data_IF_376899244372
#
_entry.id   IF_376899244372
#
_cell.length_a   1.000
_cell.length_b   1.000
_cell.length_c   1.000
_cell.angle_alpha   90.00
_cell.angle_beta   90.00
_cell.angle_gamma   90.00
#
_symmetry.space_group_name_H-M   'P 1'
#
loop_
_entity.id
_entity.type
_entity.pdbx_description
1 polymer ?
#
# COMPACT_ATOMS: atom_id res chain seq x y z
N UNK A 1 31.22 7.07 -23.91
CA UNK A 1 30.35 6.02 -23.47
C UNK A 1 30.06 7.06 -22.06
N UNK A 2 29.35 6.97 -22.01
CA UNK A 2 29.11 8.00 -20.25
C UNK A 2 28.67 6.76 -19.59
N UNK A 3 29.66 6.60 -18.12
CA UNK A 3 29.09 5.48 -17.41
C UNK A 3 27.74 5.40 -17.11
N UNK A 4 26.89 4.92 -17.17
CA UNK A 4 25.03 4.83 -16.73
C UNK A 4 25.20 4.26 -15.23
N UNK A 5 26.36 3.36 -14.66
CA UNK A 5 26.50 3.00 -13.41
C UNK A 5 26.53 3.99 -12.56
N UNK A 6 26.15 3.76 -11.32
CA UNK A 6 26.08 5.41 -10.88
C UNK A 6 26.78 4.76 -9.38
N UNK A 7 27.51 5.34 -8.03
CA UNK A 7 27.69 5.28 -6.83
C UNK A 7 26.48 5.61 -5.97
N UNK A 8 26.13 4.44 -5.56
CA UNK A 8 24.91 5.48 -4.49
C UNK A 8 25.32 5.40 -3.08
N UNK A 9 24.54 6.61 -2.79
CA UNK A 9 24.93 7.13 -1.29
C UNK A 9 23.71 6.65 -0.77
N UNK A 10 24.42 6.03 0.80
CA UNK A 10 23.55 6.13 2.11
C UNK A 10 21.80 5.84 1.87
N UNK A 11 21.59 7.28 1.49
CA UNK A 11 20.18 7.82 1.56
C UNK A 11 19.38 7.18 0.63
N UNK A 12 19.85 6.76 -0.93
CA UNK A 12 19.91 6.55 -2.05
C UNK A 12 19.10 4.57 -1.93
N UNK A 13 20.22 3.58 -0.87
CA UNK A 13 20.25 3.03 -0.70
C UNK A 13 19.11 2.57 0.18
N UNK A 14 18.48 3.17 1.20
CA UNK A 14 17.62 3.21 2.16
C UNK A 14 15.90 3.62 1.60
N UNK A 15 16.13 4.51 0.08
CA UNK A 15 15.06 4.43 -0.66
C UNK A 15 15.15 3.24 -1.08
N UNK A 16 16.20 2.26 -2.26
CA UNK A 16 15.86 1.23 -2.69
C UNK A 16 15.38 0.44 -2.04
N UNK A 17 15.84 0.24 -0.80
CA UNK A 17 15.02 -0.64 0.34
C UNK A 17 13.82 -0.84 0.79
N UNK A 18 13.32 0.55 1.09
CA UNK A 18 11.91 0.68 0.61
C UNK A 18 10.94 0.45 -0.24
N UNK A 19 11.34 0.58 -1.42
CA UNK A 19 10.53 -0.17 -2.42
C UNK A 19 10.76 -1.46 -2.90
N UNK A 20 12.05 -2.04 -1.99
CA UNK A 20 12.49 -3.34 -2.47
C UNK A 20 11.51 -4.25 -1.21
N UNK A 21 10.83 -4.14 0.05
CA UNK A 21 10.34 -4.43 1.01
C UNK A 21 9.29 -4.20 0.86
N UNK A 22 8.49 -2.91 -0.20
CA UNK A 22 7.01 -2.92 -1.09
C UNK A 22 6.96 -4.48 -1.73
N UNK A 23 7.74 -4.52 -2.36
CA UNK A 23 7.67 -5.46 -3.72
C UNK A 23 7.01 -6.47 -3.71
N UNK A 24 7.13 -7.41 -2.80
CA UNK A 24 6.37 -8.62 -1.90
C UNK A 24 4.70 -8.81 -1.55
N UNK A 25 4.79 -7.35 -1.06
CA UNK A 25 3.39 -6.15 -0.53
C UNK A 25 2.18 -6.36 -1.51
N UNK A 26 3.10 -5.99 -2.94
CA UNK A 26 2.24 -5.28 -4.26
C UNK A 26 2.24 -6.65 -4.65
N UNK A 27 3.01 -7.49 -5.05
CA UNK A 27 2.89 -8.62 -5.58
C UNK A 27 1.35 -9.59 -5.10
N UNK A 28 1.50 -9.83 -3.76
CA UNK A 28 0.08 -10.02 -2.99
C UNK A 28 -1.30 -9.63 -3.32
N UNK A 29 -0.84 -8.39 -3.42
CA UNK A 29 -1.94 -7.44 -2.94
C UNK A 29 -2.48 -7.31 -5.03
N UNK A 30 -1.34 -7.93 -6.27
CA UNK A 30 -1.45 -7.84 -7.81
C UNK A 30 -1.80 -8.97 -8.23
N UNK A 31 -1.11 -9.89 -7.78
CA UNK A 31 -1.79 -11.53 -7.92
C UNK A 31 -0.72 -11.67 -8.66
N UNK A 32 -0.52 -12.95 -9.26
CA UNK A 32 0.79 -14.10 -9.95
C UNK A 32 0.77 -13.69 -11.19
N UNK A 33 0.03 -12.75 -11.93
CA UNK A 33 -0.37 -12.19 -13.47
C UNK A 33 0.71 -11.35 -13.61
N UNK A 34 1.17 -10.78 -12.89
CA UNK A 34 1.95 -9.58 -12.35
C UNK A 34 3.56 -10.14 -12.02
N UNK A 35 4.65 -9.55 -13.36
CA UNK A 35 5.62 -9.76 -12.79
C UNK A 35 6.36 -8.51 -12.19
N UNK A 36 6.93 -8.07 -11.35
CA UNK A 36 7.37 -7.22 -10.42
C UNK A 36 9.01 -7.01 -10.29
N UNK A 37 9.54 -6.48 -10.89
CA UNK A 37 10.98 -6.25 -11.03
C UNK A 37 11.80 -4.68 -10.31
N UNK A 38 12.48 -4.96 -9.29
CA UNK A 38 12.79 -4.04 -8.76
C UNK A 38 14.56 -3.82 -9.53
N UNK A 39 14.73 -2.32 -10.29
CA UNK A 39 16.08 -2.44 -10.97
C UNK A 39 17.61 -1.58 -9.53
N UNK A 40 18.04 -1.67 -8.94
CA UNK A 40 19.17 -0.97 -9.21
C UNK A 40 19.76 -0.49 -9.96
N UNK A 41 20.49 0.52 -10.37
CA UNK A 41 21.23 1.49 -11.56
C UNK A 41 23.20 1.38 -10.85
N UNK A 42 22.99 0.58 -9.75
CA UNK A 42 24.49 0.59 -8.96
C UNK A 42 25.38 -0.06 -9.95
N UNK A 43 24.89 -1.45 -10.79
CA UNK A 43 25.23 -2.51 -11.91
C UNK A 43 24.66 -2.50 -12.65
N UNK A 44 24.32 -2.56 -13.99
CA UNK A 44 23.71 -3.09 -14.88
C UNK A 44 23.76 -4.22 -15.11
N UNK A 45 24.68 -5.24 -14.91
CA UNK A 45 25.01 -6.76 -15.28
C UNK A 45 24.50 -7.22 -13.68
N UNK A 46 24.19 -6.54 -12.81
CA UNK A 46 23.79 -7.51 -11.87
C UNK A 46 22.41 -6.33 -11.00
N UNK A 47 21.45 -5.76 -12.04
CA UNK A 47 20.61 -4.72 -11.33
C UNK A 47 19.34 -4.91 -11.17
N UNK A 48 18.87 -6.52 -11.04
CA UNK A 48 17.80 -6.88 -10.23
C UNK A 48 18.10 -6.77 -8.33
N UNK A 49 17.49 -6.69 -7.77
CA UNK A 49 17.65 -6.50 -6.19
C UNK A 49 16.29 -6.94 -5.46
N UNK A 50 15.20 -6.95 -6.33
CA UNK A 50 13.72 -7.57 -5.74
C UNK A 50 13.51 -8.08 -6.78
N UNK A 51 12.83 -9.25 -7.46
CA UNK A 51 11.73 -9.72 -7.86
C UNK A 51 10.57 -10.31 -7.48
N UNK A 52 9.44 -10.20 -7.68
CA UNK A 52 8.10 -10.90 -7.70
C UNK A 52 7.86 -11.86 -9.14
N UNK A 53 7.26 -12.96 -8.60
CA UNK A 53 6.57 -14.38 -10.04
C UNK A 53 7.73 -13.80 -10.91
N UNK A 54 9.10 -13.94 -11.00
CA UNK A 54 10.07 -13.99 -12.05
C UNK A 54 9.87 -15.04 -12.97
N UNK A 55 9.12 -16.09 -12.61
CA UNK A 55 9.38 -17.51 -12.95
C UNK A 55 8.96 -17.43 -14.39
N UNK A 56 8.16 -16.30 -15.05
CA UNK A 56 7.74 -15.86 -16.08
C UNK A 56 9.30 -14.98 -17.24
N UNK A 57 9.43 -14.60 -16.86
CA UNK A 57 10.80 -14.45 -17.48
C UNK A 57 11.74 -14.98 -17.48
N UNK A 58 12.12 -16.21 -16.27
CA UNK A 58 12.95 -16.92 -15.54
C UNK A 58 13.89 -16.09 -14.74
N UNK A 59 13.44 -14.62 -14.61
CA UNK A 59 14.70 -13.61 -14.06
C UNK A 59 14.69 -14.32 -12.24
N UNK A 60 16.25 -13.53 -11.62
CA UNK A 60 15.75 -13.66 -10.55
C UNK A 60 17.08 -12.93 -9.94
N UNK A 61 16.99 -12.20 -8.71
CA UNK A 61 17.86 -11.23 -8.27
C UNK A 61 19.22 -11.45 -8.20
N UNK A 62 20.06 -10.57 -8.95
CA UNK A 62 21.35 -10.38 -9.38
C UNK A 62 20.88 -10.70 -11.61
N UNK A 63 19.84 -10.74 -11.75
CA UNK A 63 19.99 -11.04 -13.26
C UNK A 63 20.27 -8.87 -13.84
N UNK A 64 20.21 -8.78 -14.95
CA UNK A 64 20.84 -7.77 -15.79
C UNK A 64 20.20 -6.79 -16.01
N UNK A 65 19.94 -6.02 -16.33
CA UNK A 65 18.85 -4.80 -17.00
C UNK A 65 18.45 -5.35 -18.55
N UNK A 66 17.02 -5.08 -19.13
CA UNK A 66 17.01 -5.59 -20.32
C UNK A 66 17.14 -4.39 -21.08
N UNK A 67 17.78 -4.61 -22.30
CA UNK A 67 17.92 -3.55 -23.64
C UNK A 67 16.66 -2.59 -23.84
N UNK A 68 15.02 -2.98 -23.17
CA UNK A 68 14.43 -2.32 -23.42
C UNK A 68 14.42 -1.56 -22.35
N UNK A 69 15.02 -1.85 -21.02
CA UNK A 69 14.93 -0.95 -19.90
C UNK A 69 16.21 0.42 -19.59
N UNK A 70 16.90 0.06 -20.47
CA UNK A 70 17.79 0.71 -20.78
C UNK A 70 17.39 2.32 -21.94
N UNK A 71 16.45 1.48 -22.92
CA UNK A 71 16.41 2.13 -23.69
C UNK A 71 15.49 3.28 -22.97
N UNK A 72 14.64 2.95 -21.95
CA UNK A 72 13.67 3.69 -21.08
C UNK A 72 14.46 4.84 -20.39
N UNK A 73 15.05 4.12 -19.49
CA UNK A 73 16.12 5.46 -18.75
C UNK A 73 16.79 6.00 -19.55
N UNK A 74 17.00 5.92 -21.08
CA UNK A 74 17.92 7.13 -21.60
C UNK A 74 17.08 8.30 -22.25
N UNK A 75 15.51 7.63 -22.70
CA UNK A 75 14.32 8.43 -22.67
C UNK A 75 13.76 9.59 -21.80
N UNK A 76 13.84 8.41 -20.37
CA UNK A 76 13.34 9.72 -19.13
C UNK A 76 14.85 10.59 -19.11
N UNK A 77 15.46 10.39 -18.91
CA UNK A 77 16.67 11.35 -18.79
C UNK A 77 17.03 12.11 -19.70
N UNK A 78 16.38 11.78 -20.67
CA UNK A 78 16.63 13.10 -22.58
C UNK A 78 14.75 13.45 -22.45
N UNK A 79 14.40 13.39 -21.57
CA UNK A 79 12.93 14.25 -21.26
C UNK A 79 13.16 15.64 -20.44
N UNK A 80 12.59 16.94 -21.28
CA UNK A 80 12.52 17.90 -20.54
C UNK A 80 12.02 17.92 -19.19
N UNK A 81 10.81 17.33 -19.26
CA UNK A 81 9.54 17.10 -18.49
C UNK A 81 9.56 15.68 -17.05
N UNK A 82 9.09 16.05 -16.19
CA UNK A 82 9.15 14.95 -14.98
C UNK A 82 8.37 13.85 -15.13
N UNK A 83 9.08 12.84 -15.96
CA UNK A 83 8.61 11.26 -16.42
C UNK A 83 8.37 10.58 -14.51
N UNK A 84 7.14 10.53 -14.72
CA UNK A 84 6.47 10.04 -13.47
C UNK A 84 6.46 7.98 -13.73
N UNK A 85 5.70 7.72 -15.01
CA UNK A 85 6.14 6.28 -15.46
C UNK A 85 5.76 6.42 -16.80
N UNK A 86 6.13 5.22 -17.83
CA UNK A 86 6.05 5.14 -19.10
C UNK A 86 5.55 3.73 -19.22
N UNK A 87 4.00 3.98 -19.98
CA UNK A 87 3.29 2.80 -19.79
C UNK A 87 3.52 2.51 -21.43
N UNK A 88 3.58 1.08 -21.51
CA UNK A 88 3.84 0.83 -22.97
C UNK A 88 3.14 -1.14 -22.96
N UNK A 89 2.93 -1.33 -24.22
CA UNK A 89 2.68 -2.76 -24.86
C UNK A 89 3.59 -3.43 -24.77
N UNK A 90 4.47 -5.19 -24.97
CA UNK A 90 5.42 -5.48 -25.68
C UNK A 90 5.07 -6.39 -25.66
N UNK A 91 5.38 -7.43 -26.99
CA UNK A 91 5.53 -8.91 -27.31
C UNK A 91 6.75 -10.02 -26.66
N UNK A 92 6.77 -10.96 -26.02
CA UNK A 92 8.15 -11.50 -26.09
C UNK A 92 8.26 -12.45 -26.97
N UNK A 93 10.11 -13.19 -26.99
CA UNK A 93 9.87 -13.64 -28.25
C UNK A 93 9.24 -15.04 -28.58
N UNK A 94 8.76 -15.43 -27.23
CA UNK A 94 7.66 -17.05 -27.69
C UNK A 94 6.22 -16.56 -28.05
N UNK A 95 6.19 -14.67 -28.25
CA UNK A 95 4.82 -14.49 -29.18
C UNK A 95 3.58 -14.00 -27.91
N UNK A 96 4.25 -13.94 -26.31
CA UNK A 96 3.53 -13.55 -25.42
C UNK A 96 3.18 -12.14 -25.35
N UNK A 97 2.03 -11.24 -25.12
CA UNK A 97 1.48 -10.03 -25.14
C UNK A 97 1.53 -9.88 -23.58
N UNK A 98 2.21 -8.08 -22.81
CA UNK A 98 2.49 -7.85 -22.26
C UNK A 98 2.21 -6.45 -22.03
N UNK A 99 1.01 -6.00 -20.74
CA UNK A 99 1.33 -4.43 -20.63
C UNK A 99 2.42 -3.98 -19.63
N UNK A 100 2.95 -3.27 -20.15
CA UNK A 100 4.33 -2.93 -19.01
C UNK A 100 4.20 -1.80 -18.79
N UNK A 101 4.67 -1.30 -17.17
CA UNK A 101 5.56 -0.02 -16.99
C UNK A 101 6.89 0.30 -16.45
N UNK A 102 7.49 1.04 -16.79
CA UNK A 102 8.75 1.36 -16.14
C UNK A 102 9.00 3.08 -15.11
N UNK A 103 8.90 2.70 -13.95
CA UNK A 103 8.84 3.75 -12.53
C UNK A 103 10.12 4.11 -12.54
N UNK A 104 10.52 5.55 -12.56
CA UNK A 104 11.69 5.86 -12.43
C UNK A 104 12.09 6.23 -10.51
N UNK A 105 13.05 5.51 -10.13
CA UNK A 105 12.57 5.83 -8.99
C UNK A 105 14.17 6.73 -8.63
N UNK A 106 13.68 8.37 -7.76
CA UNK A 106 14.86 8.99 -7.67
C UNK A 106 15.24 9.54 -6.27
N UNK A 107 16.26 9.25 -5.58
CA UNK A 107 17.22 9.85 -4.88
C UNK A 107 17.52 11.03 -4.69
N UNK A 108 18.57 11.33 -3.98
CA UNK A 108 19.26 12.78 -3.61
C UNK A 108 19.46 13.25 -4.98
N UNK A 109 19.30 14.57 -5.28
CA UNK A 109 19.39 15.49 -5.78
C UNK A 109 18.03 14.76 -7.49
N UNK A 110 17.43 14.20 -6.94
CA UNK A 110 16.23 13.98 -8.07
C UNK A 110 16.82 12.97 -9.29
N UNK A 111 18.54 12.22 -8.96
CA UNK A 111 19.17 11.18 -9.82
C UNK A 111 18.31 10.06 -9.53
N UNK A 112 17.99 9.96 -11.07
CA UNK A 112 17.43 8.04 -11.32
C UNK A 112 18.36 7.58 -10.57
N UNK A 113 17.93 6.95 -9.50
CA UNK A 113 18.72 5.46 -8.95
C UNK A 113 18.44 4.26 -9.21
N UNK A 114 17.47 4.07 -9.54
CA UNK A 114 16.64 2.67 -10.17
C UNK A 114 15.71 2.53 -10.73
N UNK A 115 14.83 1.64 -11.48
CA UNK A 115 13.46 1.66 -11.53
C UNK A 115 12.60 0.38 -11.23
N UNK A 116 11.38 0.86 -11.14
CA UNK A 116 10.38 -0.73 -10.94
C UNK A 116 9.46 -0.28 -12.02
N UNK A 117 10.08 -1.70 -12.17
CA UNK A 117 9.28 -2.54 -13.91
C UNK A 117 8.38 -3.88 -13.48
N UNK A 118 6.83 -3.33 -13.65
CA UNK A 118 5.79 -3.80 -13.66
C UNK A 118 5.28 -4.57 -15.12
N UNK A 119 5.12 -6.17 -15.31
CA UNK A 119 4.91 -6.49 -16.53
C UNK A 119 3.19 -7.77 -16.01
N UNK A 120 2.24 -7.22 -16.92
CA UNK A 120 1.01 -7.55 -16.96
C UNK A 120 1.03 -8.72 -17.71
N UNK A 121 1.24 -9.67 -17.61
CA UNK A 121 0.98 -10.82 -18.92
C UNK A 121 -0.77 -11.13 -19.46
N UNK A 122 -0.50 -10.69 -20.77
CA UNK A 122 -1.93 -10.76 -21.34
C UNK A 122 -2.92 -11.77 -22.01
N UNK A 123 -1.69 -12.57 -22.29
CA UNK A 123 -2.28 -14.06 -22.42
C UNK A 123 -3.00 -14.96 -21.28
N UNK A 124 -2.83 -14.56 -20.02
CA UNK A 124 -3.68 -15.30 -18.80
C UNK A 124 -4.99 -15.08 -18.89
N UNK A 125 -5.37 -16.01 -18.69
CA UNK A 125 -7.37 -16.05 -18.99
C UNK A 125 -7.55 -15.11 -18.14
N UNK A 126 -8.79 -14.33 -18.83
CA UNK A 126 -9.97 -13.61 -17.83
C UNK A 126 -10.15 -13.88 -16.89
N UNK A 127 -11.09 -15.09 -16.97
CA UNK A 127 -11.13 -15.75 -15.58
C UNK A 127 -10.75 -16.08 -14.38
N UNK A 128 -9.00 -16.23 -14.78
CA UNK A 128 -7.56 -16.29 -13.64
C UNK A 128 -7.91 -14.76 -13.20
N UNK A 129 -7.70 -13.70 -13.89
CA UNK A 129 -7.54 -12.38 -13.07
C UNK A 129 -8.82 -11.70 -12.48
N UNK A 130 -9.76 -12.33 -13.14
CA UNK A 130 -11.36 -12.13 -11.98
C UNK A 130 -11.29 -13.04 -11.03
N UNK A 131 -10.82 -13.99 -10.79
CA UNK A 131 -11.12 -14.65 -9.67
C UNK A 131 -10.23 -14.19 -8.66
N UNK A 132 -8.95 -13.57 -9.14
CA UNK A 132 -7.96 -13.08 -7.88
C UNK A 132 -8.60 -11.41 -7.18
N UNK A 133 -9.57 -11.08 -8.26
CA UNK A 133 -10.24 -9.72 -7.34
C UNK A 133 -11.75 -10.17 -6.59
N UNK A 134 -12.23 -11.28 -6.84
CA UNK A 134 -13.34 -11.67 -6.04
C UNK A 134 -12.47 -12.06 -4.57
N UNK A 135 -13.88 -11.85 -3.42
CA UNK A 135 -13.67 -12.52 -2.70
C UNK A 135 -13.58 -13.95 -2.51
N UNK A 136 -12.80 -14.52 -1.71
CA UNK A 136 -12.70 -16.21 -1.68
C UNK A 136 -14.08 -16.80 -1.27
N UNK A 137 -14.87 -17.57 -2.15
CA UNK A 137 -15.95 -18.34 -1.78
C UNK A 137 -15.37 -18.93 -0.23
N UNK A 138 -16.79 -18.46 0.84
CA UNK A 138 -16.28 -19.07 2.05
C UNK A 138 -16.70 -20.33 2.35
N UNK A 139 -16.17 -21.74 2.02
CA UNK A 139 -16.68 -22.73 1.92
C UNK A 139 -17.50 -22.95 2.86
N UNK A 140 -18.67 -23.19 2.91
CA UNK A 140 -20.06 -23.47 3.57
C UNK A 140 -20.04 -24.02 4.69
N UNK A 141 -18.57 -24.50 5.55
CA UNK A 141 -18.51 -24.85 6.65
C UNK A 141 -17.98 -24.14 7.75
N UNK A 142 -17.64 -22.19 7.51
CA UNK A 142 -16.96 -21.50 7.82
C UNK A 142 -17.57 -20.44 7.92
N UNK A 143 -18.58 -19.79 9.15
CA UNK A 143 -19.23 -18.40 9.22
C UNK A 143 -18.58 -17.13 8.87
N UNK A 144 -18.31 -16.34 8.00
CA UNK A 144 -17.71 -15.52 7.09
C UNK A 144 -17.76 -14.81 8.48
N UNK A 145 -16.82 -14.43 8.67
CA UNK A 145 -16.44 -13.14 9.97
C UNK A 145 -16.76 -11.88 8.69
N UNK A 146 -17.35 -10.66 9.45
CA UNK A 146 -17.91 -9.86 8.92
C UNK A 146 -17.08 -8.79 8.14
N UNK A 147 -17.50 -8.72 6.77
CA UNK A 147 -16.14 -8.18 6.17
C UNK A 147 -15.70 -6.74 6.92
N UNK A 148 -14.83 -6.09 7.31
CA UNK A 148 -14.74 -5.20 8.01
C UNK A 148 -15.11 -3.79 7.02
N UNK A 149 -15.72 -2.91 7.79
CA UNK A 149 -16.36 -1.98 7.26
C UNK A 149 -15.52 -0.71 7.77
N UNK A 150 -15.30 0.09 5.87
CA UNK A 150 -14.41 0.98 6.63
C UNK A 150 -15.08 2.22 6.49
N UNK A 151 -14.94 3.42 6.91
CA UNK A 151 -15.35 4.77 7.06
C UNK A 151 -14.28 5.58 6.13
N UNK A 152 -14.85 6.07 5.01
CA UNK A 152 -14.22 6.79 4.31
C UNK A 152 -14.63 8.19 4.47
N UNK A 153 -14.49 9.11 5.59
CA UNK A 153 -14.56 10.22 5.88
C UNK A 153 -13.74 11.37 5.60
N UNK A 154 -14.55 12.52 4.78
CA UNK A 154 -13.56 13.73 4.51
C UNK A 154 -12.92 14.32 5.58
N UNK A 155 -12.61 14.39 6.34
CA UNK A 155 -12.40 15.10 7.51
C UNK A 155 -11.93 14.57 9.03
N UNK A 156 -11.25 14.56 9.65
CA UNK A 156 -10.60 14.78 11.14
C UNK A 156 -12.09 14.71 11.85
N UNK A 157 -13.31 15.20 11.49
CA UNK A 157 -14.32 15.92 12.50
C UNK A 157 -15.54 14.80 12.21
N UNK A 158 -15.49 14.20 10.80
CA UNK A 158 -16.54 13.02 10.47
C UNK A 158 -16.21 11.97 10.84
N UNK A 159 -14.45 11.78 10.59
CA UNK A 159 -14.32 10.37 11.23
C UNK A 159 -14.34 9.62 12.85
N UNK A 160 -14.10 11.31 13.64
CA UNK A 160 -14.45 11.17 15.04
C UNK A 160 -16.24 10.74 14.89
N UNK A 161 -17.39 11.64 14.39
CA UNK A 161 -18.83 11.56 14.48
C UNK A 161 -19.01 10.32 14.16
N UNK A 162 -18.72 9.47 12.81
CA UNK A 162 -18.96 8.24 12.75
C UNK A 162 -18.47 7.37 13.65
N UNK A 163 -17.38 7.74 13.80
CA UNK A 163 -16.58 6.87 15.10
C UNK A 163 -17.25 6.82 16.05
N UNK A 164 -17.51 7.67 16.73
CA UNK A 164 -18.55 7.96 18.30
C UNK A 164 -20.39 7.31 18.12
N UNK A 165 -20.48 7.36 16.19
CA UNK A 165 -21.89 6.57 16.48
C UNK A 165 -21.74 5.24 16.36
N UNK A 166 -20.74 4.85 15.70
CA UNK A 166 -20.63 3.31 15.62
C UNK A 166 -20.85 2.63 16.87
N UNK A 167 -19.37 3.04 17.41
CA UNK A 167 -19.13 3.00 19.00
C UNK A 167 -20.32 2.92 19.94
N UNK A 168 -21.03 4.27 20.05
CA UNK A 168 -22.20 4.23 20.69
C UNK A 168 -23.25 2.94 20.50
N UNK A 169 -23.48 3.03 18.59
CA UNK A 169 -24.71 1.42 18.73
C UNK A 169 -24.26 0.91 18.86
N UNK A 170 -23.20 0.13 18.81
CA UNK A 170 -22.22 -1.44 19.48
C UNK A 170 -22.68 -1.10 20.97
N UNK A 171 -22.17 -0.18 21.95
CA UNK A 171 -22.14 -0.80 23.48
C UNK A 171 -23.62 -0.79 23.63
N UNK A 172 -24.67 0.67 23.02
CA UNK A 172 -25.89 0.45 23.19
C UNK A 172 -26.78 -0.82 23.04
N UNK A 173 -26.49 -1.53 21.95
CA UNK A 173 -27.04 -2.52 21.79
C UNK A 173 -26.97 -4.07 22.54
N UNK A 174 -25.68 -3.62 23.04
CA UNK A 174 -24.91 -4.81 24.49
C UNK A 174 -25.79 -4.19 25.46
N UNK A 175 -26.71 -5.72 25.54
CA UNK A 175 -27.24 -6.03 26.74
C UNK A 175 -26.79 -6.01 28.33
N UNK A 176 -25.15 -6.77 27.77
CA UNK A 176 -23.93 -7.09 29.10
C UNK A 176 -23.92 -5.57 29.71
N UNK A 177 -24.18 -4.56 29.22
CA UNK A 177 -23.30 -3.34 29.86
C UNK A 177 -24.29 -2.89 30.31
N UNK A 178 -24.21 -2.51 32.02
CA UNK A 178 -24.88 -1.56 32.83
C UNK A 178 -24.86 -0.26 31.75
N UNK A 179 -26.27 0.34 32.06
CA UNK A 179 -26.55 1.95 31.01
C UNK A 179 -25.55 2.78 32.31
N UNK A 180 -25.09 2.84 33.60
CA UNK A 180 -23.78 3.67 33.94
C UNK A 180 -22.88 3.58 33.51
N UNK A 181 -22.22 2.30 32.94
CA UNK A 181 -20.97 2.12 32.35
C UNK A 181 -21.03 2.44 30.88
N UNK A 182 -22.06 2.70 30.20
CA UNK A 182 -21.77 2.65 28.61
C UNK A 182 -21.00 3.70 28.34
N UNK A 183 -21.23 5.14 28.79
CA UNK A 183 -20.41 6.30 28.43
C UNK A 183 -18.87 5.87 28.97
N UNK A 184 -18.25 5.15 29.80
CA UNK A 184 -16.84 4.34 30.14
C UNK A 184 -15.93 3.80 28.98
N UNK A 185 -17.43 2.56 28.84
CA UNK A 185 -17.37 1.95 27.65
C UNK A 185 -16.94 2.52 26.16
N UNK A 186 -17.87 3.21 26.00
CA UNK A 186 -17.52 4.17 24.84
C UNK A 186 -16.01 4.83 24.70
N UNK A 187 -15.80 5.63 25.70
CA UNK A 187 -14.16 6.51 25.71
C UNK A 187 -13.33 5.01 25.58
N UNK A 188 -13.46 3.94 26.30
CA UNK A 188 -12.30 3.01 26.39
C UNK A 188 -12.12 2.30 25.06
N UNK A 189 -13.43 2.23 24.24
CA UNK A 189 -13.10 1.28 22.92
C UNK A 189 -12.77 2.42 22.27
N UNK A 190 -13.27 3.75 22.21
CA UNK A 190 -12.64 4.69 21.31
C UNK A 190 -11.19 5.04 21.29
N UNK A 191 -10.57 5.26 22.54
CA UNK A 191 -9.26 5.01 23.07
C UNK A 191 -8.48 4.03 22.44
N UNK A 192 -8.72 2.94 22.65
CA UNK A 192 -8.06 1.81 21.58
C UNK A 192 -8.23 1.97 20.39
N UNK A 193 -9.18 2.87 19.75
CA UNK A 193 -9.09 3.03 18.54
C UNK A 193 -8.23 4.02 18.23
N UNK A 194 -7.38 4.61 19.07
CA UNK A 194 -6.36 5.81 18.49
C UNK A 194 -7.17 6.86 18.38
N UNK A 195 -8.12 7.08 18.67
CA UNK A 195 -9.09 8.34 17.98
C UNK A 195 -8.85 10.08 18.74
N UNK A 196 -8.20 9.98 20.03
CA UNK A 196 -7.62 10.47 21.22
C UNK A 196 -6.41 11.44 20.28
N UNK A 197 -5.62 10.73 19.49
CA UNK A 197 -4.31 11.47 18.42
C UNK A 197 -4.71 12.93 18.20
N UNK A 198 -6.06 13.33 17.38
CA UNK A 198 -6.59 14.15 16.85
C UNK A 198 -6.43 14.99 17.58
N UNK A 199 -6.63 16.27 17.49
CA UNK A 199 -6.25 17.52 18.23
C UNK A 199 -7.84 17.41 18.44
N UNK A 200 -8.58 18.33 19.16
CA UNK A 200 -9.92 18.83 19.90
C UNK A 200 -10.75 17.43 19.68
N UNK A 201 -10.29 16.06 19.74
CA UNK A 201 -11.02 15.21 19.44
C UNK A 201 -11.84 14.72 20.87
N UNK A 202 -11.50 15.33 21.81
CA UNK A 202 -11.92 14.83 23.46
C UNK A 202 -13.24 15.84 23.46
N UNK A 203 -12.91 17.24 22.54
CA UNK A 203 -14.09 18.66 22.88
C UNK A 203 -15.09 17.64 21.70
N UNK A 204 -14.62 16.79 20.42
CA UNK A 204 -15.75 16.56 19.56
C UNK A 204 -16.64 14.86 20.14
N UNK A 205 -15.90 14.66 21.14
CA UNK A 205 -16.20 13.23 21.70
C UNK A 205 -17.41 13.67 22.68
N UNK A 206 -17.44 14.37 23.31
CA UNK A 206 -18.02 15.09 24.51
C UNK A 206 -19.32 15.62 24.28
N UNK A 207 -19.28 16.20 22.78
CA UNK A 207 -20.47 17.31 22.41
C UNK A 207 -21.53 15.64 21.70
N UNK A 208 -20.75 14.78 21.02
CA UNK A 208 -21.51 13.75 20.14
C UNK A 208 -22.36 12.97 21.84
N UNK A 209 -21.19 12.81 22.79
CA UNK A 209 -21.89 11.50 23.62
C UNK A 209 -22.94 12.65 24.68
N UNK A 210 -23.25 13.94 24.80
CA UNK A 210 -24.00 14.88 25.77
C UNK A 210 -23.28 14.58 26.74
N UNK A 211 -21.72 14.67 27.09
CA UNK A 211 -21.23 14.42 28.28
C UNK A 211 -20.16 15.60 28.52
N UNK A 212 -19.74 16.15 29.94
CA UNK A 212 -18.74 17.25 30.18
C UNK A 212 -17.45 16.53 29.83
N UNK A 213 -16.79 17.48 28.49
CA UNK A 213 -15.32 17.03 28.05
C UNK A 213 -14.11 16.49 29.35
N UNK A 214 -14.51 17.67 30.73
CA UNK A 214 -13.79 16.24 32.01
C UNK A 214 -14.16 15.16 32.18
N UNK A 215 -15.70 14.82 32.04
CA UNK A 215 -15.71 13.06 31.92
C UNK A 215 -14.99 12.58 31.01
N UNK A 216 -14.62 12.94 29.74
CA UNK A 216 -14.12 11.98 28.97
C UNK A 216 -12.46 11.91 29.15
N UNK A 217 -12.11 13.77 30.11
CA UNK A 217 -10.57 13.42 30.39
C UNK A 217 -10.57 12.54 31.23
N UNK A 218 -11.16 12.38 32.79
CA UNK A 218 -11.47 11.05 33.85
C UNK A 218 -11.26 10.14 32.89
N UNK A 219 -12.27 9.46 32.10
CA UNK A 219 -12.46 8.32 31.95
C UNK A 219 -10.92 7.94 30.56
N UNK A 220 -10.10 9.11 30.31
CA UNK A 220 -8.83 8.31 29.27
C UNK A 220 -8.44 8.75 30.13
N UNK A 221 -7.98 9.68 31.25
CA UNK A 221 -6.83 9.31 32.29
C UNK A 221 -6.80 8.55 33.30
N UNK A 222 -8.19 7.06 33.12
CA UNK A 222 -8.20 6.26 34.10
C UNK A 222 -8.05 4.88 32.90
N UNK A 223 -7.76 5.25 31.87
CA UNK A 223 -7.01 4.05 31.02
C UNK A 223 -5.83 4.03 31.09
N UNK A 224 -4.68 5.70 30.79
CA UNK A 224 -3.13 5.88 30.76
C UNK A 224 -2.86 5.03 31.94
#
# INVERSE_FOLDING_TARGET
MDNIEITLTPVDRAILDSYAAMVPGLSAYLGSHYEIVLHSLASLSSSVIAICNGHHTGRVVGSPITDLALQMLSEIRASRSYVAAKNYFTTKKDGTHLKSTTIPIRGENQRIIGLLCMNLYLDTPLSEVLASLLPETPSLLVPAAPAPMENFATSSQSLIADMVERVSTEVHRDKSIPTACKNKVIVERLYAQGIFSFKESIVRVAELLGINKNTVYMHVRNIR
#
